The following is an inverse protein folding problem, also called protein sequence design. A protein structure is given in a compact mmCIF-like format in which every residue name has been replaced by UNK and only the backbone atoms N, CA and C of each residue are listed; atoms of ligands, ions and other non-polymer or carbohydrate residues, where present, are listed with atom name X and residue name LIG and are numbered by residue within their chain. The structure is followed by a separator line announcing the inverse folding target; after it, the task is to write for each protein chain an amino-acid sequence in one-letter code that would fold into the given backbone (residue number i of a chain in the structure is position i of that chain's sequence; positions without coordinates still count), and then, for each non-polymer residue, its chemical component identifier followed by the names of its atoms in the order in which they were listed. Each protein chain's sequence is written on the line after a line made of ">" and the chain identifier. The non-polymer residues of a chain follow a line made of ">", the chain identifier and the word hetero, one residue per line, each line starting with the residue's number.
data_IF_666423320367
#
_entry.id   IF_666423320367
#
_cell.length_a   1.000
_cell.length_b   1.000
_cell.length_c   1.000
_cell.angle_alpha   90.00
_cell.angle_beta   90.00
_cell.angle_gamma   90.00
#
_symmetry.space_group_name_H-M   'P 1'
#
loop_
_entity.id
_entity.type
_entity.pdbx_description
1 polymer ?
#
# COMPACT_ATOMS: atom_id res chain seq x y z
N UNK A 1 0.11 -29.71 15.98
CA UNK A 1 -0.96 -29.14 15.31
C UNK A 1 -0.46 -28.47 14.30
N UNK A 2 -1.40 -28.40 12.87
CA UNK A 2 -0.95 -27.20 11.83
C UNK A 2 -1.19 -26.06 11.84
N UNK A 3 -0.40 -25.31 11.30
CA UNK A 3 -0.48 -23.90 11.53
C UNK A 3 -1.89 -23.34 10.79
N UNK A 4 -2.63 -22.27 11.66
CA UNK A 4 -3.85 -22.15 11.94
C UNK A 4 -3.79 -21.31 10.31
N UNK A 5 -4.67 -21.56 9.67
CA UNK A 5 -4.66 -20.54 8.08
C UNK A 5 -5.27 -19.41 8.78
N UNK A 6 -4.83 -18.08 7.68
CA UNK A 6 -5.72 -16.62 7.94
C UNK A 6 -6.65 -16.54 7.14
N UNK A 7 -7.85 -15.95 6.65
CA UNK A 7 -8.51 -15.93 5.45
C UNK A 7 -8.88 -14.70 5.37
N UNK A 8 -8.78 -13.69 4.65
CA UNK A 8 -9.89 -12.56 4.11
C UNK A 8 -11.11 -12.68 3.97
N UNK A 9 -12.37 -12.01 4.51
CA UNK A 9 -14.03 -12.05 3.57
C UNK A 9 -13.89 -11.32 2.90
N UNK A 10 -13.66 -10.08 3.11
CA UNK A 10 -14.35 -8.87 2.65
C UNK A 10 -13.92 -7.77 2.88
N UNK A 11 -13.77 -6.54 2.53
CA UNK A 11 -13.43 -4.67 2.82
C UNK A 11 -13.80 -3.70 2.24
N UNK A 12 -13.30 -2.45 2.62
CA UNK A 12 -14.13 -1.47 1.83
C UNK A 12 -12.61 -0.31 1.65
N UNK A 13 -12.65 0.34 0.60
CA UNK A 13 -11.83 1.60 0.46
C UNK A 13 -12.69 2.95 0.27
N UNK A 14 -12.30 3.86 1.06
CA UNK A 14 -13.33 4.85 0.78
C UNK A 14 -12.80 5.57 -0.97
N UNK A 15 -13.72 6.68 -1.14
CA UNK A 15 -13.28 7.50 -2.52
C UNK A 15 -12.09 8.36 -1.86
N UNK A 16 -10.79 8.24 -2.46
CA UNK A 16 -9.85 8.81 -1.99
C UNK A 16 -9.86 10.45 -3.22
N UNK A 17 -10.69 10.63 -4.00
CA UNK A 17 -10.96 11.97 -4.38
C UNK A 17 -11.39 12.91 -3.41
N UNK A 18 -11.81 12.39 -2.09
CA UNK A 18 -12.70 13.06 -1.11
C UNK A 18 -11.71 13.82 -0.42
N UNK A 19 -12.56 15.31 0.32
CA UNK A 19 -11.60 15.91 1.13
C UNK A 19 -12.08 16.26 2.22
N UNK A 20 -11.87 14.98 3.51
CA UNK A 20 -13.15 14.73 4.76
C UNK A 20 -13.01 16.14 5.83
N UNK A 21 -12.33 16.80 5.87
CA UNK A 21 -12.61 18.11 6.79
C UNK A 21 -13.16 18.83 6.21
N UNK A 22 -13.13 18.91 4.59
CA UNK A 22 -14.04 20.16 3.97
C UNK A 22 -15.40 19.63 3.63
N UNK A 23 -15.76 18.31 3.71
CA UNK A 23 -16.97 17.85 3.96
C UNK A 23 -17.32 18.23 5.24
N UNK A 24 -16.66 18.68 6.31
CA UNK A 24 -16.76 18.67 8.04
C UNK A 24 -16.84 17.65 8.33
N UNK A 25 -15.81 16.82 7.90
CA UNK A 25 -15.51 15.14 8.60
C UNK A 25 -14.44 15.01 9.32
N UNK A 26 -14.27 13.76 10.09
CA UNK A 26 -13.14 13.80 10.56
C UNK A 26 -12.77 12.66 11.01
N UNK A 27 -12.03 11.81 11.84
CA UNK A 27 -11.37 10.47 11.92
C UNK A 27 -12.66 9.70 11.90
N UNK A 28 -13.55 10.23 13.38
CA UNK A 28 -14.61 9.71 13.27
C UNK A 28 -15.88 8.87 12.81
N UNK A 29 -16.03 10.45 11.59
CA UNK A 29 -16.54 10.54 10.03
C UNK A 29 -16.42 9.31 9.35
N UNK A 30 -14.73 8.91 9.35
CA UNK A 30 -13.93 7.98 8.27
C UNK A 30 -14.07 6.41 9.05
N UNK A 31 -13.69 6.80 10.14
CA UNK A 31 -13.71 5.37 10.58
C UNK A 31 -15.25 4.32 11.00
N UNK A 32 -16.36 5.34 10.96
CA UNK A 32 -17.72 4.91 10.95
C UNK A 32 -17.62 4.56 9.78
N UNK A 33 -18.25 5.18 8.70
CA UNK A 33 -18.25 4.75 7.12
C UNK A 33 -17.16 3.31 6.90
N UNK A 34 -15.85 3.20 7.25
CA UNK A 34 -15.18 2.06 7.39
C UNK A 34 -15.98 0.18 7.88
N UNK A 35 -16.29 1.11 9.52
CA UNK A 35 -16.62 -0.21 9.80
C UNK A 35 -18.13 -1.15 9.56
N UNK A 36 -19.25 0.06 8.88
CA UNK A 36 -19.97 0.23 8.75
C UNK A 36 -20.13 -0.66 7.02
N UNK A 37 -19.36 -0.15 6.25
CA UNK A 37 -19.32 -0.66 4.46
C UNK A 37 -18.20 -2.16 5.01
N UNK A 38 -17.11 -2.06 5.37
CA UNK A 38 -16.06 -3.06 5.37
C UNK A 38 -16.77 -4.55 6.35
N UNK A 39 -18.19 -4.23 7.20
CA UNK A 39 -19.09 -5.21 7.74
C UNK A 39 -20.07 -5.80 6.65
N UNK A 40 -20.38 -5.09 6.24
CA UNK A 40 -21.24 -5.45 5.25
C UNK A 40 -21.09 -5.78 3.70
N UNK A 41 -19.52 -5.82 3.51
CA UNK A 41 -19.38 -6.47 2.24
C UNK A 41 -18.45 -7.36 2.78
N UNK A 42 -18.30 -7.79 3.77
CA UNK A 42 -17.49 -9.11 4.09
C UNK A 42 -18.53 -9.87 4.52
N UNK A 43 -19.62 -9.07 4.86
CA UNK A 43 -20.81 -10.44 5.90
C UNK A 43 -20.98 -10.60 6.52
N UNK A 44 -19.70 -10.16 7.76
CA UNK A 44 -19.74 -10.08 9.32
C UNK A 44 -20.98 -9.74 9.86
N UNK A 45 -21.03 -9.88 10.92
CA UNK A 45 -21.81 -9.43 12.05
C UNK A 45 -21.04 -8.59 12.84
N UNK A 46 -21.11 -7.81 13.44
CA UNK A 46 -20.18 -6.35 14.12
C UNK A 46 -19.73 -7.44 15.35
N UNK A 47 -20.89 -8.15 15.79
CA UNK A 47 -20.85 -8.80 17.14
C UNK A 47 -19.49 -10.05 17.52
N UNK A 48 -19.35 -10.85 16.20
CA UNK A 48 -18.61 -11.65 15.53
C UNK A 48 -16.76 -10.92 15.87
N UNK A 49 -16.73 -9.81 16.00
CA UNK A 49 -14.98 -8.81 15.66
C UNK A 49 -14.70 -9.27 17.15
N UNK A 50 -13.39 -9.81 17.30
CA UNK A 50 -12.96 -10.18 18.52
C UNK A 50 -11.47 -9.07 18.75
N UNK A 51 -11.29 -8.71 17.51
CA UNK A 51 -9.78 -7.79 18.09
C UNK A 51 -9.82 -6.34 16.88
N UNK A 52 -9.39 -5.62 17.08
CA UNK A 52 -9.41 -4.69 16.00
C UNK A 52 -8.19 -3.84 16.00
N UNK A 53 -7.11 -3.73 14.94
CA UNK A 53 -6.50 -3.25 14.54
C UNK A 53 -6.13 -2.08 13.84
N UNK A 54 -5.87 -0.69 14.29
CA UNK A 54 -5.83 0.40 13.23
C UNK A 54 -4.45 0.98 12.90
N UNK A 55 -3.94 0.92 11.47
CA UNK A 55 -3.37 1.73 10.67
C UNK A 55 -3.18 3.07 10.79
N UNK A 56 -2.41 3.72 11.17
CA UNK A 56 -2.27 5.72 11.29
C UNK A 56 -1.11 5.77 11.12
N UNK A 57 -0.31 6.43 10.57
CA UNK A 57 0.69 7.33 10.47
C UNK A 57 0.86 8.20 11.04
N UNK A 58 0.13 9.56 10.67
CA UNK A 58 0.43 10.67 11.19
C UNK A 58 -0.50 11.49 11.88
N UNK A 59 -2.02 11.18 12.21
CA UNK A 59 -3.01 11.72 12.30
C UNK A 59 -2.74 13.01 13.79
N UNK A 60 -1.90 12.44 14.79
CA UNK A 60 -1.38 13.02 15.70
C UNK A 60 -0.70 14.45 15.35
N UNK A 61 -0.18 14.26 13.83
CA UNK A 61 0.10 15.83 13.25
C UNK A 61 -1.11 16.67 12.40
N UNK A 62 -1.66 15.47 12.05
CA UNK A 62 -2.26 16.31 11.12
C UNK A 62 -3.79 16.77 11.60
N UNK A 63 -4.04 16.26 12.24
CA UNK A 63 -5.95 16.34 13.10
C UNK A 63 -5.63 16.29 14.48
N UNK A 64 -4.70 16.36 15.47
CA UNK A 64 -4.25 16.54 16.79
C UNK A 64 -5.31 15.55 17.21
N UNK A 65 -5.00 14.13 16.52
CA UNK A 65 -5.71 12.98 17.46
C UNK A 65 -5.14 11.38 17.11
N UNK A 66 -4.71 11.20 18.27
CA UNK A 66 -3.76 10.17 18.46
C UNK A 66 -5.09 8.96 19.01
N UNK A 67 -4.55 8.18 19.85
CA UNK A 67 -5.75 6.93 20.81
C UNK A 67 -6.44 6.11 19.59
N UNK A 68 -6.21 5.87 18.01
CA UNK A 68 -7.19 6.14 17.56
C UNK A 68 -7.66 4.39 17.84
N UNK A 69 -7.07 3.57 18.17
CA UNK A 69 -7.31 2.20 18.58
C UNK A 69 -9.26 2.38 19.63
N UNK A 70 -9.05 3.04 20.30
CA UNK A 70 -10.53 3.03 20.96
C UNK A 70 -11.52 4.15 20.21
N UNK A 71 -11.32 4.95 18.58
CA UNK A 71 -12.03 5.43 18.24
C UNK A 71 -13.47 4.81 17.30
N UNK A 72 -13.27 3.27 16.97
CA UNK A 72 -14.07 2.97 16.66
C UNK A 72 -15.04 2.47 17.75
N UNK A 73 -14.92 2.41 19.09
CA UNK A 73 -15.76 1.85 19.85
C UNK A 73 -16.45 3.28 20.10
N UNK A 74 -16.11 4.34 20.17
CA UNK A 74 -17.13 5.51 20.10
C UNK A 74 -17.68 5.78 19.00
N UNK A 75 -17.91 5.34 17.66
CA UNK A 75 -18.75 5.32 16.67
C UNK A 75 -19.14 3.92 16.07
N UNK A 76 -19.41 2.98 16.66
CA UNK A 76 -19.89 1.65 16.80
C UNK A 76 -20.07 0.87 18.68
N UNK A 77 -21.09 1.10 19.04
CA UNK A 77 -21.29 0.75 20.37
C UNK A 77 -21.16 -0.50 20.61
N UNK A 78 -21.68 -1.33 19.51
CA UNK A 78 -20.85 -2.54 19.69
C UNK A 78 -19.60 -3.38 19.81
N UNK A 79 -19.02 -2.46 19.74
CA UNK A 79 -17.46 -2.70 19.58
C UNK A 79 -16.62 -1.97 21.07
N UNK A 80 -17.93 -1.67 21.90
CA UNK A 80 -17.32 -1.54 23.44
C UNK A 80 -16.98 -2.15 23.78
N UNK A 81 -15.68 -2.23 24.44
CA UNK A 81 -14.68 -3.62 25.14
C UNK A 81 -14.10 -4.62 24.33
N UNK A 82 -14.05 -4.50 23.06
CA UNK A 82 -13.32 -5.42 22.00
C UNK A 82 -11.79 -4.75 22.19
N UNK A 83 -10.64 -5.47 22.21
CA UNK A 83 -9.64 -5.00 22.50
C UNK A 83 -9.11 -4.38 21.33
N UNK A 84 -8.36 -3.44 21.40
CA UNK A 84 -8.14 -2.37 19.99
C UNK A 84 -6.73 -1.75 19.93
N UNK A 85 -6.00 -2.06 18.89
CA UNK A 85 -4.32 -1.09 18.55
C UNK A 85 -4.57 -0.18 17.99
N UNK A 86 -3.53 1.38 17.91
CA UNK A 86 -3.02 1.54 16.89
C UNK A 86 -1.66 1.36 16.52
N UNK A 87 -1.29 0.46 15.28
CA UNK A 87 0.13 0.67 14.64
C UNK A 87 0.47 1.70 13.57
N UNK A 88 1.53 2.02 13.66
CA UNK A 88 2.40 2.84 13.37
C UNK A 88 3.98 2.70 12.70
N UNK A 89 4.06 3.05 11.18
CA UNK A 89 5.34 2.10 10.86
C UNK A 89 5.75 3.06 9.53
N UNK A 90 5.42 4.84 9.36
CA UNK A 90 5.15 5.50 8.37
C UNK A 90 3.49 5.16 7.64
N UNK A 91 4.58 4.76 6.34
CA UNK A 91 3.40 4.67 5.29
C UNK A 91 3.20 2.86 4.53
N UNK A 92 3.71 2.06 6.45
CA UNK A 92 3.86 0.83 5.97
C UNK A 92 2.69 0.29 7.36
N UNK A 93 2.14 1.63 8.10
CA UNK A 93 0.81 1.00 9.21
C UNK A 93 0.27 0.54 8.79
N UNK A 94 -0.76 0.45 7.91
CA UNK A 94 -1.84 -0.45 7.51
C UNK A 94 -1.12 -1.99 7.33
N UNK A 95 0.15 -1.97 6.91
CA UNK A 95 1.18 -3.66 6.42
C UNK A 95 1.07 -4.08 8.12
N UNK A 96 1.35 -3.12 8.97
CA UNK A 96 1.78 -3.71 10.35
C UNK A 96 0.22 -4.01 11.21
N UNK A 97 -0.31 -3.30 10.98
CA UNK A 97 -2.47 -3.74 11.29
C UNK A 97 -2.81 -4.77 10.87
N UNK A 98 -1.85 -5.15 9.41
CA UNK A 98 -2.09 -6.59 8.93
C UNK A 98 -1.31 -7.55 9.30
N UNK A 99 -0.38 -7.62 9.25
CA UNK A 99 0.47 -8.02 10.15
C UNK A 99 0.12 -8.73 11.62
N UNK A 100 0.18 -7.75 12.93
CA UNK A 100 -1.05 -7.84 14.18
C UNK A 100 -1.86 -8.57 13.60
N UNK A 101 -2.82 -8.47 13.13
CA UNK A 101 -4.09 -9.28 12.79
C UNK A 101 -3.69 -11.14 12.37
N UNK A 102 -3.00 -11.05 11.31
CA UNK A 102 -2.53 -11.93 11.09
C UNK A 102 -1.38 -12.96 12.30
N UNK A 103 -0.86 -12.16 13.14
CA UNK A 103 -0.29 -13.19 14.05
C UNK A 103 -1.15 -13.76 15.48
N UNK A 104 -2.05 -12.41 15.59
CA UNK A 104 -2.92 -12.76 16.48
C UNK A 104 -3.86 -13.61 16.41
N UNK A 105 -4.43 -13.65 14.88
CA UNK A 105 -5.31 -14.93 14.88
C UNK A 105 -4.75 -16.18 14.64
N UNK A 106 -3.31 -15.88 14.17
CA UNK A 106 -2.40 -17.57 14.15
C UNK A 106 -2.39 -17.36 15.70
N UNK A 107 -1.73 -16.79 16.50
CA UNK A 107 -1.73 -17.81 17.94
C UNK A 107 -2.98 -17.80 18.70
N UNK A 108 -4.21 -17.97 17.79
CA UNK A 108 -5.17 -18.66 18.64
C UNK A 108 -5.77 -17.62 19.39
N UNK A 109 -5.68 -16.02 19.83
CA UNK A 109 -6.10 -15.74 21.21
C UNK A 109 -7.63 -15.24 20.38
N UNK A 110 -8.03 -14.87 19.11
CA UNK A 110 -8.56 -14.53 18.47
C UNK A 110 -9.52 -15.21 17.69
N UNK A 111 -10.70 -15.27 16.51
CA UNK A 111 -11.05 -15.59 14.91
C UNK A 111 -11.00 -14.56 14.21
N UNK A 112 -11.81 -13.95 14.78
CA UNK A 112 -12.02 -12.50 14.04
C UNK A 112 -11.71 -11.33 14.16
N UNK A 113 -10.93 -10.79 13.12
CA UNK A 113 -9.94 -9.23 13.18
C UNK A 113 -10.95 -8.34 12.41
N UNK A 114 -10.77 -7.32 13.06
CA UNK A 114 -11.52 -6.36 11.95
C UNK A 114 -10.05 -4.96 11.90
N UNK A 115 -9.65 -4.92 10.49
CA UNK A 115 -8.17 -4.08 10.23
C UNK A 115 -8.80 -3.00 9.68
N UNK A 116 -8.71 -1.49 10.47
CA UNK A 116 -8.85 -0.75 9.56
C UNK A 116 -7.55 0.30 9.44
N UNK A 117 -7.59 1.23 8.43
CA UNK A 117 -6.37 2.21 8.14
C UNK A 117 -6.80 3.29 7.57
N UNK A 118 -6.55 4.33 8.22
CA UNK A 118 -7.31 5.81 8.26
C UNK A 118 -6.04 7.23 7.80
N UNK A 119 -6.08 7.77 6.90
CA UNK A 119 -5.80 9.21 7.50
C UNK A 119 -5.64 10.68 6.55
N UNK A 120 -5.92 11.40 7.30
CA UNK A 120 -6.44 12.81 6.82
C UNK A 120 -5.05 13.70 6.60
N UNK A 121 -4.72 13.90 5.31
CA UNK A 121 -3.75 14.81 5.02
C UNK A 121 -3.88 15.82 4.39
N UNK A 122 -5.31 15.92 3.65
CA UNK A 122 -5.32 17.41 3.11
C UNK A 122 -6.39 18.15 4.00
N UNK A 123 -6.08 17.99 5.45
CA UNK A 123 -6.73 19.02 6.40
C UNK A 123 -5.89 20.24 6.80
N UNK A 124 -4.51 20.29 6.25
CA UNK A 124 -3.56 21.05 6.16
C UNK A 124 -3.15 21.79 4.39
N UNK A 125 -2.44 22.85 4.47
CA UNK A 125 -2.04 22.98 2.91
C UNK A 125 -0.67 22.25 2.97
N UNK A 126 -0.14 22.08 1.12
CA UNK A 126 0.50 20.86 0.81
C UNK A 126 1.82 20.99 1.20
N UNK A 127 2.15 22.08 1.35
CA UNK A 127 3.50 22.39 2.04
C UNK A 127 3.93 22.09 3.51
N UNK A 128 2.54 22.50 4.29
CA UNK A 128 2.80 21.73 5.71
C UNK A 128 2.58 20.56 5.45
N UNK A 129 1.69 19.88 5.08
CA UNK A 129 1.55 18.39 4.89
C UNK A 129 2.99 17.94 4.50
N UNK A 130 3.28 18.17 3.69
CA UNK A 130 5.17 17.83 3.52
C UNK A 130 6.18 17.40 4.98
N UNK A 131 6.14 18.80 5.54
CA UNK A 131 6.61 19.12 6.34
C UNK A 131 6.19 18.21 7.69
N UNK A 132 4.94 18.23 7.79
CA UNK A 132 4.66 16.77 8.43
C UNK A 132 4.56 15.27 8.53
N UNK A 133 4.67 14.94 7.07
CA UNK A 133 5.35 13.81 7.18
C UNK A 133 6.84 13.85 6.84
N UNK A 134 7.52 14.37 7.18
CA UNK A 134 9.26 14.69 7.16
C UNK A 134 9.54 13.86 8.59
N UNK A 135 8.57 13.50 9.34
CA UNK A 135 7.82 12.90 10.65
C UNK A 135 8.76 11.56 10.88
N UNK A 136 8.48 10.86 9.68
CA UNK A 136 9.00 9.65 9.02
C UNK A 136 10.71 9.31 8.80
N UNK A 137 11.21 10.40 8.14
CA UNK A 137 12.52 10.47 8.18
C UNK A 137 13.20 10.49 9.50
N UNK A 138 14.56 10.16 9.53
CA UNK A 138 15.56 10.77 11.19
C UNK A 138 15.78 11.85 11.39
N UNK A 139 14.65 12.77 11.98
CA UNK A 139 14.61 14.14 12.54
C UNK A 139 15.37 14.54 12.81
N UNK A 140 15.93 15.45 12.09
CA UNK A 140 17.39 16.70 12.63
C UNK A 140 18.59 15.67 12.03
N UNK A 141 18.39 14.68 11.41
CA UNK A 141 20.08 13.92 10.72
C UNK A 141 19.58 13.58 9.03
N UNK A 142 18.74 13.83 8.70
CA UNK A 142 18.24 13.09 7.67
C UNK A 142 17.77 14.50 6.92
N UNK A 143 17.55 15.21 5.49
CA UNK A 143 17.27 15.69 4.44
C UNK A 143 17.03 17.14 4.84
N UNK A 144 18.67 17.59 5.62
CA UNK A 144 18.36 19.35 6.34
C UNK A 144 18.69 20.07 4.98
N UNK A 145 18.92 19.83 3.99
CA UNK A 145 18.88 21.07 2.63
C UNK A 145 17.77 20.97 1.67
N UNK A 146 16.61 19.72 2.08
CA UNK A 146 15.78 19.72 1.15
C UNK A 146 14.69 20.66 1.18
N UNK A 147 13.69 21.38 0.10
CA UNK A 147 12.83 21.69 0.32
C UNK A 147 11.69 20.43 0.73
N UNK A 148 11.49 20.06 0.10
CA UNK A 148 10.44 18.69 -0.19
C UNK A 148 11.64 17.09 0.36
N UNK A 149 11.50 16.81 1.95
CA UNK A 149 11.90 15.90 2.29
C UNK A 149 11.87 15.06 1.39
N UNK A 150 10.42 14.13 1.45
CA UNK A 150 10.05 13.34 0.13
C UNK A 150 10.79 12.88 -1.04
N UNK A 151 10.23 13.94 -1.57
CA UNK A 151 11.23 14.05 -3.30
C UNK A 151 12.26 14.07 -3.18
N UNK A 152 13.38 14.71 -2.01
CA UNK A 152 14.51 14.67 -2.06
C UNK A 152 15.13 13.61 -1.21
N UNK A 153 14.51 12.55 -0.88
CA UNK A 153 14.93 11.18 -0.22
C UNK A 153 15.09 10.35 -1.33
N UNK A 154 13.66 10.19 -2.06
CA UNK A 154 13.38 9.05 -3.49
C UNK A 154 14.07 9.92 -4.63
N UNK A 155 14.73 11.33 -4.70
CA UNK A 155 16.04 11.51 -5.52
C UNK A 155 17.43 10.83 -5.49
N UNK A 156 17.44 10.79 -3.95
CA UNK A 156 18.97 10.12 -3.80
C UNK A 156 18.77 8.83 -4.47
N UNK A 157 17.38 7.90 -4.15
CA UNK A 157 17.53 6.71 -4.87
C UNK A 157 17.77 6.44 -6.13
N UNK A 158 16.63 7.57 -7.00
CA UNK A 158 17.10 8.17 -8.61
C UNK A 158 18.30 8.07 -8.41
N UNK A 159 19.15 8.67 -7.77
CA UNK A 159 20.44 9.02 -8.13
C UNK A 159 21.15 7.62 -8.02
N UNK A 160 21.35 7.19 -7.19
CA UNK A 160 21.71 5.47 -6.91
C UNK A 160 21.80 4.70 -8.20
N UNK A 161 20.54 4.65 -8.91
CA UNK A 161 20.28 3.61 -9.51
C UNK A 161 20.65 4.71 -11.25
N UNK A 162 20.90 5.79 -11.28
CA UNK A 162 21.64 6.54 -12.10
C UNK A 162 23.06 6.00 -12.04
N UNK A 163 23.67 5.92 -11.19
CA UNK A 163 25.61 5.82 -10.56
C UNK A 163 25.85 4.31 -10.92
N UNK A 164 24.67 3.29 -10.99
CA UNK A 164 24.88 2.20 -10.90
C UNK A 164 24.73 1.56 -12.26
N UNK A 165 23.41 2.13 -12.78
CA UNK A 165 22.52 1.38 -13.92
C UNK A 165 22.17 2.12 -14.94
N UNK A 166 22.78 3.64 -15.36
CA UNK A 166 22.24 4.63 -16.29
C UNK A 166 21.10 4.99 -16.29
N UNK A 167 20.15 5.04 -15.05
CA UNK A 167 18.59 4.87 -15.42
C UNK A 167 18.06 6.34 -16.89
N UNK A 168 17.51 5.49 -17.64
CA UNK A 168 17.03 6.89 -18.27
C UNK A 168 15.51 7.38 -17.52
N UNK A 169 15.09 8.91 -17.51
CA UNK A 169 13.83 9.67 -17.19
C UNK A 169 12.70 8.62 -17.63
N UNK A 170 12.98 8.39 -18.92
CA UNK A 170 11.63 7.83 -20.00
C UNK A 170 10.66 7.11 -19.59
N UNK A 171 11.77 5.64 -18.63
CA UNK A 171 10.97 4.92 -17.64
C UNK A 171 10.29 5.18 -16.52
N UNK A 172 11.05 6.53 -15.69
CA UNK A 172 9.82 7.15 -14.84
C UNK A 172 8.96 7.51 -15.12
N UNK A 173 8.79 8.64 -16.41
CA UNK A 173 8.05 9.11 -17.11
C UNK A 173 6.70 8.03 -16.98
N UNK A 174 7.16 6.72 -17.91
CA UNK A 174 5.92 5.50 -18.06
C UNK A 174 5.28 4.77 -17.22
N UNK A 175 6.08 4.78 -15.74
CA UNK A 175 5.69 4.71 -15.05
C UNK A 175 4.79 5.26 -14.45
N UNK A 176 4.87 6.31 -13.83
CA UNK A 176 4.14 7.65 -14.04
C UNK A 176 2.78 7.75 -14.46
N UNK A 177 2.77 7.45 -15.75
CA UNK A 177 1.78 7.74 -17.04
C UNK A 177 0.76 6.32 -17.09
N UNK A 178 1.58 5.16 -16.61
CA UNK A 178 0.63 3.77 -16.46
C UNK A 178 -0.13 3.77 -15.05
N UNK A 179 0.16 4.46 -14.47
CA UNK A 179 -0.42 4.29 -12.85
C UNK A 179 -1.70 5.61 -13.07
N UNK A 180 -1.18 6.55 -13.48
CA UNK A 180 -2.55 7.53 -13.72
C UNK A 180 -3.36 7.20 -14.85
N UNK A 181 -2.99 6.44 -15.65
CA UNK A 181 -3.90 6.15 -16.82
C UNK A 181 -4.86 4.92 -16.10
N UNK A 182 -4.36 3.65 -15.13
CA UNK A 182 -4.97 2.85 -14.48
C UNK A 182 -5.93 3.45 -13.74
N UNK A 183 -6.01 4.38 -12.84
CA UNK A 183 -6.75 4.85 -11.84
C UNK A 183 -7.87 5.35 -12.63
N UNK A 184 -7.49 6.04 -14.05
CA UNK A 184 -9.29 6.31 -14.58
C UNK A 184 -10.07 5.44 -14.42
N UNK A 185 -10.00 4.30 -14.41
CA UNK A 185 -10.99 3.56 -14.33
C UNK A 185 -11.40 2.80 -12.89
N UNK A 186 -10.78 3.26 -12.27
CA UNK A 186 -10.64 3.02 -10.64
C UNK A 186 -11.81 4.07 -9.96
N UNK A 187 -13.13 4.15 -9.66
CA UNK A 187 -14.21 4.79 -9.67
C UNK A 187 -13.87 5.63 -7.64
N UNK A 188 -13.03 4.88 -7.45
CA UNK A 188 -12.41 5.29 -5.83
C UNK A 188 -11.19 5.93 -6.07
N UNK A 189 -10.31 5.93 -7.31
CA UNK A 189 -9.03 6.34 -7.02
C UNK A 189 -9.16 8.33 -7.34
N UNK A 190 -8.22 8.80 -6.37
CA UNK A 190 -7.84 10.45 -6.35
C UNK A 190 -7.73 10.88 -7.90
N UNK A 191 -6.67 10.26 -8.66
CA UNK A 191 -6.75 11.09 -10.03
C UNK A 191 -7.76 10.02 -11.11
N UNK A 192 -8.98 9.68 -11.09
CA UNK A 192 -9.52 8.83 -11.99
C UNK A 192 -10.33 10.00 -13.24
N UNK A 193 -10.62 11.45 -12.87
CA UNK A 193 -10.81 12.58 -14.01
C UNK A 193 -10.09 13.27 -14.48
N UNK A 194 -8.62 12.34 -13.92
CA UNK A 194 -7.02 13.24 -14.98
C UNK A 194 -6.68 12.28 -16.08
N UNK A 195 -6.19 13.32 -17.28
CA UNK A 195 -5.70 12.72 -18.09
C UNK A 195 -4.53 13.05 -18.32
N UNK A 196 -3.56 11.86 -18.35
CA UNK A 196 -1.96 11.46 -18.19
C UNK A 196 -1.62 13.07 -19.17
N UNK A 197 -2.20 13.03 -20.14
CA UNK A 197 -1.09 13.89 -21.89
C UNK A 197 -1.38 15.23 -20.91
N UNK A 198 -2.76 15.73 -19.65
CA UNK A 198 -3.07 17.55 -19.49
C UNK A 198 -2.08 17.33 -18.52
N UNK A 199 -1.46 16.63 -17.53
CA UNK A 199 -0.55 16.96 -16.84
C UNK A 199 0.89 16.32 -16.49
N UNK A 200 1.03 15.46 -17.86
CA UNK A 200 2.24 15.19 -18.33
C UNK A 200 3.12 16.40 -19.35
N UNK A 201 1.81 16.53 -19.93
CA UNK A 201 2.44 17.33 -21.36
C UNK A 201 1.90 16.79 -22.52
N UNK A 202 1.95 16.99 -24.14
CA UNK A 202 2.22 16.28 -24.97
C UNK A 202 3.63 15.50 -25.43
N UNK A 203 4.62 15.48 -25.24
CA UNK A 203 5.66 15.17 -25.01
C UNK A 203 6.51 14.13 -24.30
N UNK A 204 4.94 14.17 -22.87
CA UNK A 204 5.53 13.89 -21.96
C UNK A 204 6.82 14.35 -20.78
N UNK A 205 7.43 15.48 -21.08
CA UNK A 205 8.33 16.34 -20.41
C UNK A 205 7.70 17.99 -20.95
N UNK A 206 7.03 18.16 -20.11
CA UNK A 206 6.54 19.63 -19.80
C UNK A 206 6.92 20.51 -18.49
N UNK A 207 8.00 21.63 -18.21
CA UNK A 207 8.33 21.83 -17.07
C UNK A 207 7.51 22.78 -16.82
N UNK A 208 6.28 23.31 -17.36
CA UNK A 208 5.08 24.44 -16.98
C UNK A 208 4.05 22.92 -16.14
N UNK A 209 3.46 21.94 -16.55
CA UNK A 209 2.45 21.32 -16.93
C UNK A 209 3.16 19.97 -15.83
N UNK A 210 4.50 19.24 -15.64
CA UNK A 210 5.09 18.48 -15.08
C UNK A 210 6.28 18.79 -14.17
N UNK A 211 6.30 19.82 -13.61
CA UNK A 211 8.04 21.21 -13.15
C UNK A 211 8.75 20.14 -12.07
N UNK A 212 9.78 19.92 -12.04
CA UNK A 212 10.87 19.20 -11.17
C UNK A 212 10.34 19.76 -9.91
N UNK A 213 10.34 18.93 -9.00
CA UNK A 213 9.98 19.18 -7.54
C UNK A 213 11.24 19.21 -6.74
N UNK A 214 11.99 18.38 -6.64
CA UNK A 214 13.09 18.29 -6.36
C UNK A 214 14.21 17.07 -7.26
N UNK A 215 15.60 17.84 -6.95
CA UNK A 215 16.19 16.73 -7.86
C UNK A 215 15.55 16.62 -9.61
N UNK A 216 15.80 15.44 -10.07
CA UNK A 216 15.62 15.09 -10.81
C UNK A 216 13.99 14.35 -11.08
N UNK A 217 13.10 14.08 -10.10
CA UNK A 217 12.14 13.93 -9.83
C UNK A 217 10.73 15.00 -9.74
N UNK A 218 9.67 15.01 -11.12
CA UNK A 218 8.85 15.93 -11.52
C UNK A 218 7.16 15.32 -10.49
N UNK A 219 6.59 16.42 -10.93
CA UNK A 219 5.82 16.54 -10.10
C UNK A 219 4.47 15.05 -10.73
N UNK A 220 4.32 14.83 -11.17
CA UNK A 220 3.61 12.97 -11.35
C UNK A 220 4.48 11.68 -11.09
N UNK A 221 6.14 12.12 -10.58
CA UNK A 221 6.71 11.47 -10.39
C UNK A 221 5.79 10.64 -8.54
N UNK A 222 5.38 11.67 -8.28
CA UNK A 222 5.02 11.77 -6.85
C UNK A 222 3.21 11.39 -6.43
N UNK A 223 3.51 10.79 -5.49
CA UNK A 223 2.00 10.02 -4.82
C UNK A 223 1.11 11.67 -4.41
N UNK A 224 -0.13 11.24 -4.33
CA UNK A 224 -0.48 12.28 -3.90
C UNK A 224 -1.00 12.46 -2.36
N UNK A 225 -0.92 13.75 -1.80
CA UNK A 225 -1.96 13.94 -0.59
C UNK A 225 -3.51 13.11 -0.41
N UNK A 226 -3.61 12.66 0.51
CA UNK A 226 -4.34 11.85 0.30
C UNK A 226 -5.68 11.85 1.78
N UNK A 227 -6.90 12.46 1.87
CA UNK A 227 -7.68 11.80 2.78
C UNK A 227 -8.50 10.58 2.82
N UNK A 228 -7.95 9.34 3.63
CA UNK A 228 -9.40 8.38 3.13
C UNK A 228 -8.64 7.25 4.31
N UNK A 229 -9.38 5.83 3.79
CA UNK A 229 -9.33 4.69 4.21
C UNK A 229 -9.31 3.54 3.69
N UNK A 230 -8.86 2.77 4.33
CA UNK A 230 -9.66 0.89 3.99
C UNK A 230 -9.38 -0.26 4.85
N UNK A 231 -10.77 -0.57 5.02
CA UNK A 231 -10.86 -1.33 6.28
C UNK A 231 -10.88 -3.12 5.61
N UNK A 232 -10.98 -4.11 6.33
CA UNK A 232 -10.88 -5.82 6.22
C UNK A 232 -10.89 -6.57 7.05
N UNK A 233 -11.51 -7.61 6.72
CA UNK A 233 -12.16 -8.74 7.90
C UNK A 233 -11.56 -9.89 7.20
N UNK A 234 -10.29 -10.08 8.77
CA UNK A 234 -9.53 -11.12 8.58
C UNK A 234 -9.99 -12.25 9.37
N UNK A 235 -10.06 -13.41 9.21
CA UNK A 235 -10.66 -14.58 10.17
C UNK A 235 -9.85 -15.50 10.12
N UNK A 236 -9.98 -16.56 11.39
CA UNK A 236 -8.74 -17.77 11.60
C UNK A 236 -9.74 -19.19 10.76
N UNK A 237 -9.48 -20.32 10.51
CA UNK A 237 -10.00 -21.59 10.02
C UNK A 237 -11.05 -21.73 11.43
N UNK A 238 -11.43 -21.48 12.67
CA UNK A 238 -11.93 -22.04 13.46
C UNK A 238 -13.10 -20.97 13.37
N UNK A 239 -13.17 -19.55 12.98
CA UNK A 239 -14.69 -18.52 12.71
C UNK A 239 -15.01 -19.41 11.74
N UNK A 240 -14.30 -19.66 10.22
CA UNK A 240 -14.99 -20.02 8.66
C UNK A 240 -15.45 -21.56 9.47
N UNK A 241 -15.33 -22.47 10.10
CA UNK A 241 -15.54 -23.47 10.11
C UNK A 241 -17.23 -23.61 11.42
N UNK A 242 -17.20 -22.31 12.51
CA UNK A 242 -18.10 -22.46 13.16
C UNK A 242 -19.15 -21.79 12.29
N UNK A 243 -19.16 -21.16 11.33
CA UNK A 243 -19.75 -19.99 10.48
C UNK A 243 -20.71 -21.19 9.12
N UNK A 244 -21.66 -21.20 9.16
CA UNK A 244 -22.90 -22.42 8.63
C UNK A 244 -23.28 -21.19 7.05
N UNK A 245 -22.63 -21.81 6.22
CA UNK A 245 -22.98 -21.46 4.87
C UNK A 245 -21.98 -20.77 3.89
N UNK A 246 -22.43 -19.78 3.22
CA UNK A 246 -21.36 -19.12 1.87
C UNK A 246 -20.53 -18.36 2.54
N UNK A 247 -20.09 -18.20 3.70
CA UNK A 247 -18.73 -17.55 3.98
C UNK A 247 -17.55 -17.95 3.57
N UNK A 248 -17.74 -19.35 3.04
CA UNK A 248 -16.67 -20.10 2.46
C UNK A 248 -16.30 -19.76 1.21
N UNK A 249 -17.42 -19.31 0.25
CA UNK A 249 -17.23 -18.65 -1.11
C UNK A 249 -16.58 -17.44 -1.43
N UNK A 250 -15.86 -16.61 -0.04
CA UNK A 250 -15.73 -15.68 -1.14
C UNK A 250 -14.20 -15.38 0.17
N UNK A 251 -13.76 -15.96 0.54
CA UNK A 251 -12.26 -15.91 0.89
C UNK A 251 -11.61 -16.21 0.28
N UNK A 252 -10.20 -15.23 0.99
CA UNK A 252 -9.21 -15.42 -0.11
C UNK A 252 -8.00 -15.75 0.83
N UNK A 253 -7.09 -16.35 1.15
CA UNK A 253 -6.25 -17.48 2.14
C UNK A 253 -4.47 -16.34 1.71
N UNK A 254 -4.19 -15.85 3.40
CA UNK A 254 -3.03 -15.55 3.35
C UNK A 254 -2.15 -16.46 3.21
N UNK A 255 -1.37 -16.51 1.71
CA UNK A 255 -0.69 -17.50 2.07
C UNK A 255 0.73 -17.47 2.53
N UNK A 256 1.53 -16.50 2.70
CA UNK A 256 2.72 -16.27 2.85
C UNK A 256 2.68 -14.70 3.20
N UNK A 257 4.03 -14.37 3.99
CA UNK A 257 3.90 -13.20 4.20
C UNK A 257 5.70 -12.94 4.60
N UNK A 258 6.08 -11.33 4.07
CA UNK A 258 7.53 -11.40 4.61
C UNK A 258 7.17 -9.56 5.41
N UNK A 259 8.17 -9.62 6.46
CA UNK A 259 8.66 -8.32 7.19
C UNK A 259 9.98 -7.99 7.69
N UNK A 260 10.44 -7.21 7.25
CA UNK A 260 12.24 -6.63 7.49
C UNK A 260 11.86 -5.15 7.65
N UNK A 261 12.59 -4.97 8.54
CA UNK A 261 13.15 -3.09 8.75
C UNK A 261 14.26 -3.22 8.96
N UNK A 262 15.08 -2.41 7.88
CA UNK A 262 16.32 -1.55 7.77
C UNK A 262 16.51 -0.20 8.82
N UNK A 263 18.12 0.17 8.57
CA UNK A 263 17.92 1.64 9.15
C UNK A 263 17.28 2.68 9.05
N UNK A 264 17.10 3.50 9.86
CA UNK A 264 15.95 4.85 9.41
C UNK A 264 17.01 5.32 8.13
N UNK A 265 18.11 5.27 8.47
CA UNK A 265 19.12 6.65 7.15
C UNK A 265 18.96 6.03 6.26
N UNK A 266 18.53 6.88 5.11
CA UNK A 266 19.07 6.12 3.57
C UNK A 266 20.27 6.40 3.52
N UNK A 267 21.07 6.87 3.51
CA UNK A 267 23.02 6.58 3.36
C UNK A 267 23.41 5.12 3.78
N UNK A 268 23.13 5.05 5.10
CA UNK A 268 23.06 4.02 5.63
C UNK A 268 23.33 3.12 4.74
N UNK A 269 21.28 2.82 4.78
CA UNK A 269 21.04 2.05 3.60
C UNK A 269 21.53 1.75 2.41
N UNK A 270 22.23 2.46 1.61
CA UNK A 270 23.19 2.65 0.18
C UNK A 270 24.04 1.97 0.70
N UNK A 271 24.96 2.38 1.74
CA UNK A 271 26.12 1.96 2.15
C UNK A 271 26.52 0.51 2.20
N UNK A 272 25.45 0.07 2.85
CA UNK A 272 25.26 -1.34 2.99
C UNK A 272 24.77 -2.24 1.68
N UNK A 273 24.51 -1.41 0.56
CA UNK A 273 23.85 -2.42 -0.79
C UNK A 273 24.96 -1.90 -1.19
N UNK A 274 26.40 -1.75 -1.35
CA UNK A 274 27.36 -1.06 -2.24
C UNK A 274 28.17 -2.43 -2.38
N UNK A 275 28.39 -3.03 -3.91
CA UNK A 275 28.53 -3.93 -4.47
C UNK A 275 28.08 -4.91 -4.53
N UNK A 276 26.75 -4.70 -3.68
CA UNK A 276 25.64 -6.10 -4.02
C UNK A 276 25.00 -5.35 -5.07
N UNK A 277 24.03 -6.29 -5.64
CA UNK A 277 23.33 -6.20 -7.00
C UNK A 277 22.33 -5.58 -6.72
N UNK A 278 21.31 -5.61 -5.42
CA UNK A 278 20.73 -4.38 -5.03
C UNK A 278 20.43 -3.44 -4.63
N UNK A 279 19.72 -1.90 -4.82
CA UNK A 279 19.80 -0.95 -4.13
C UNK A 279 19.36 -1.29 -2.72
N UNK A 280 18.34 -1.75 -2.41
CA UNK A 280 17.45 -1.93 -1.36
C UNK A 280 17.28 -3.63 -0.77
N UNK A 281 18.90 -4.24 -0.39
CA UNK A 281 18.41 -5.90 0.07
C UNK A 281 17.45 -6.42 1.05
N UNK A 282 17.22 -5.16 1.85
CA UNK A 282 15.96 -5.83 2.85
C UNK A 282 14.75 -5.90 2.12
N UNK A 283 14.34 -4.88 0.70
CA UNK A 283 13.20 -5.64 0.16
C UNK A 283 13.34 -6.86 -0.66
N UNK A 284 14.94 -6.96 -0.91
CA UNK A 284 14.65 -7.51 -1.94
C UNK A 284 13.89 -9.41 -1.37
N UNK A 285 14.75 -9.44 0.29
CA UNK A 285 14.45 -10.60 1.11
C UNK A 285 13.21 -10.51 1.64
N UNK A 286 12.39 -9.31 1.94
CA UNK A 286 11.02 -9.45 1.94
C UNK A 286 10.54 -10.39 1.10
N UNK A 287 10.26 -9.58 -0.28
CA UNK A 287 9.45 -10.33 -1.45
C UNK A 287 9.75 -11.77 -1.41
N UNK A 288 11.08 -12.38 -1.80
CA UNK A 288 11.39 -13.77 -1.60
C UNK A 288 11.00 -14.28 0.35
N UNK A 289 11.27 -13.70 1.34
CA UNK A 289 10.32 -13.88 2.66
C UNK A 289 8.95 -14.76 2.31
N UNK A 290 8.25 -13.49 1.63
CA UNK A 290 6.51 -13.63 1.05
C UNK A 290 6.48 -14.68 0.13
N UNK A 291 7.36 -15.06 -0.90
CA UNK A 291 6.87 -16.11 -1.74
C UNK A 291 7.57 -17.36 -1.47
N UNK A 292 8.99 -17.39 -0.36
CA UNK A 292 8.92 -18.53 0.57
C UNK A 292 8.46 -19.49 1.33
N UNK A 293 7.50 -18.21 2.12
CA UNK A 293 6.26 -18.19 3.09
C UNK A 293 5.31 -19.38 2.23
N UNK A 294 4.76 -18.61 1.08
CA UNK A 294 3.75 -19.05 0.33
C UNK A 294 4.64 -20.47 -0.40
N UNK A 295 5.37 -21.10 -0.61
CA UNK A 295 5.69 -21.66 -1.30
C UNK A 295 5.38 -21.55 -3.16
N UNK A 296 5.58 -20.38 -3.10
CA UNK A 296 5.57 -20.07 -4.67
C UNK A 296 6.80 -18.85 -5.02
N UNK A 297 6.91 -18.81 -6.58
CA UNK A 297 7.64 -18.10 -7.22
C UNK A 297 7.04 -16.63 -7.82
N UNK A 298 7.79 -15.65 -8.43
CA UNK A 298 7.06 -14.46 -9.11
C UNK A 298 6.59 -15.13 -10.10
N UNK A 299 7.26 -16.07 -10.74
CA UNK A 299 5.63 -16.50 -12.08
C UNK A 299 4.75 -17.02 -11.98
N UNK A 300 3.98 -17.76 -10.76
CA UNK A 300 2.98 -17.76 -9.85
C UNK A 300 2.25 -16.47 -9.62
N UNK A 301 2.28 -15.72 -9.39
CA UNK A 301 1.55 -14.08 -9.15
C UNK A 301 0.77 -13.50 -10.51
N UNK A 302 0.12 -13.73 -10.16
CA UNK A 302 -0.93 -13.10 -11.75
C UNK A 302 -1.30 -11.36 -11.30
N UNK A 303 -0.54 -10.56 -10.04
CA UNK A 303 -0.74 -9.48 -10.35
C UNK A 303 -0.23 -8.79 -8.71
N UNK A 304 0.47 -7.84 -9.21
CA UNK A 304 1.19 -6.89 -7.91
C UNK A 304 0.15 -5.74 -7.50
N UNK A 305 0.05 -5.58 -6.33
CA UNK A 305 -0.02 -4.18 -5.50
C UNK A 305 1.40 -3.22 -5.11
N UNK A 306 2.33 -2.77 -5.20
CA UNK A 306 3.45 -2.14 -4.91
C UNK A 306 3.53 -0.43 -4.68
N UNK A 307 4.52 -0.17 -3.86
CA UNK A 307 4.15 0.94 -3.33
C UNK A 307 4.91 1.85 -3.62
N UNK A 308 4.35 2.26 -5.11
CA UNK A 308 4.49 3.66 -5.98
C UNK A 308 4.76 5.04 -5.31
N UNK A 309 5.09 4.94 -4.22
CA UNK A 309 4.97 6.26 -3.40
C UNK A 309 5.75 7.69 -4.46
N UNK A 310 7.04 6.78 -4.97
CA UNK A 310 7.38 7.75 -6.68
C UNK A 310 7.64 6.72 -7.24
N UNK A 311 7.72 7.37 -8.64
CA UNK A 311 7.84 6.62 -9.84
C UNK A 311 9.36 5.79 -9.65
N UNK A 312 10.05 6.02 -9.01
CA UNK A 312 11.44 5.17 -8.88
C UNK A 312 11.04 4.12 -7.95
N UNK A 313 10.47 4.06 -6.95
CA UNK A 313 10.47 3.65 -6.03
C UNK A 313 9.25 1.84 -6.54
N UNK A 314 8.86 2.29 -7.52
CA UNK A 314 7.92 0.94 -8.14
C UNK A 314 9.27 0.62 -9.12
N UNK A 315 9.84 1.50 -10.02
CA UNK A 315 10.85 1.09 -10.78
C UNK A 315 12.10 0.26 -10.02
N UNK A 316 12.65 0.17 -8.85
CA UNK A 316 13.22 -0.59 -7.84
C UNK A 316 12.54 -1.33 -7.45
N UNK A 317 11.38 -1.58 -6.81
CA UNK A 317 10.39 -2.74 -6.72
C UNK A 317 10.42 -3.56 -7.71
N UNK A 318 10.21 -3.66 -9.47
CA UNK A 318 10.43 -4.21 -10.38
C UNK A 318 11.48 -5.36 -10.04
N UNK A 319 12.53 -4.90 -9.92
CA UNK A 319 13.84 -5.94 -10.11
C UNK A 319 13.65 -6.68 -8.32
N UNK A 320 13.60 -5.69 -7.58
CA UNK A 320 13.25 -6.78 -6.16
C UNK A 320 11.98 -7.97 -6.02
N UNK A 321 11.54 -7.30 -6.33
CA UNK A 321 10.19 -8.79 -7.26
C UNK A 321 10.90 -9.87 -8.12
N UNK A 322 12.04 -9.79 -8.67
CA UNK A 322 12.19 -10.56 -9.69
C UNK A 322 12.00 -11.06 -11.17
N UNK A 323 11.08 -9.74 -11.16
CA UNK A 323 10.60 -9.51 -12.71
C UNK A 323 11.15 -9.80 -13.54
N UNK A 324 12.76 -8.64 -13.65
CA UNK A 324 13.81 -8.77 -14.31
C UNK A 324 15.25 -8.48 -13.57
N UNK A 325 16.42 -9.26 -13.96
CA UNK A 325 17.82 -9.14 -13.60
C UNK A 325 17.52 -7.67 -12.63
N UNK A 326 18.54 -7.42 -11.34
CA UNK A 326 18.87 -6.50 -11.44
C UNK A 326 20.10 -5.12 -12.61
N UNK A 327 19.14 -3.93 -12.47
CA UNK A 327 19.80 -2.67 -13.44
C UNK A 327 18.80 -3.39 -14.88
N UNK A 328 17.83 -3.90 -14.85
CA UNK A 328 16.94 -4.71 -16.01
C UNK A 328 15.55 -4.00 -15.62
N UNK A 329 14.84 -3.04 -14.76
CA UNK A 329 13.80 -2.89 -14.50
C UNK A 329 13.12 -2.16 -15.53
N UNK A 330 13.67 -1.62 -16.06
CA UNK A 330 13.71 -1.20 -17.80
C UNK A 330 12.62 -1.99 -18.73
N UNK A 331 13.11 -3.14 -18.90
CA UNK A 331 12.96 -4.32 -19.64
C UNK A 331 11.52 -4.24 -19.50
N UNK A 332 10.87 -4.40 -18.13
CA UNK A 332 9.53 -4.54 -17.75
C UNK A 332 8.63 -3.25 -18.10
N UNK A 333 9.43 -2.27 -18.19
CA UNK A 333 8.75 -0.87 -18.61
C UNK A 333 8.43 -1.04 -19.91
N UNK A 334 9.72 -1.00 -20.89
CA UNK A 334 9.72 -0.92 -22.11
C UNK A 334 8.79 -2.04 -22.66
N UNK A 335 8.91 -3.39 -22.30
CA UNK A 335 8.16 -4.42 -23.11
C UNK A 335 6.78 -4.51 -22.88
N UNK A 336 5.60 -3.25 -21.83
CA UNK A 336 4.64 -3.08 -21.43
C UNK A 336 4.15 -3.84 -20.72
N UNK A 337 5.20 -5.10 -20.27
CA UNK A 337 4.56 -6.58 -19.73
C UNK A 337 4.19 -5.64 -17.96
N UNK A 338 4.17 -4.40 -18.01
CA UNK A 338 3.81 -4.02 -16.47
C UNK A 338 1.93 -3.75 -16.14
N UNK A 339 1.68 -3.65 -18.07
CA UNK A 339 0.43 -3.13 -18.10
C UNK A 339 -0.69 -3.90 -17.83
N UNK A 340 -1.94 -3.50 -17.63
CA UNK A 340 -3.38 -4.45 -16.95
C UNK A 340 -3.12 -5.39 -17.52
N UNK A 341 -3.63 -5.74 -19.23
CA UNK A 341 -3.13 -6.88 -19.89
C UNK A 341 -2.12 -7.27 -20.24
N UNK A 342 -1.20 -6.60 -19.69
CA UNK A 342 1.00 -7.55 -19.82
C UNK A 342 0.57 -9.00 -18.80
N UNK A 343 2.10 -9.04 -18.72
CA UNK A 343 2.21 -10.34 -18.57
C UNK A 343 2.12 -10.23 -16.61
N UNK A 344 2.40 -9.38 -16.36
CA UNK A 344 2.79 -9.34 -14.71
C UNK A 344 2.00 -7.53 -14.49
N UNK A 345 0.68 -7.75 -14.60
CA UNK A 345 0.22 -6.35 -14.35
C UNK A 345 0.58 -5.66 -12.87
N UNK A 346 1.02 -4.48 -12.86
CA UNK A 346 1.26 -3.91 -11.51
C UNK A 346 0.17 -2.74 -11.69
N UNK A 347 0.02 -2.70 -10.10
CA UNK A 347 -1.00 -1.60 -9.82
C UNK A 347 -2.05 -1.23 -10.99
N UNK A 348 -3.09 -2.36 -11.23
CA UNK A 348 -4.57 -1.98 -11.97
C UNK A 348 -5.30 -0.97 -11.68
N UNK A 349 -5.50 -0.79 -10.20
CA UNK A 349 -6.07 -0.07 -9.59
C UNK A 349 -5.71 1.89 -9.79
N UNK A 350 -4.19 2.01 -9.97
CA UNK A 350 -3.69 3.18 -10.06
C UNK A 350 -2.61 3.43 -9.16
N UNK A 351 -2.24 2.46 -8.43
CA UNK A 351 -1.43 3.01 -7.43
C UNK A 351 -1.69 3.79 -6.28
N UNK A 352 -0.35 4.18 -5.69
CA UNK A 352 -0.26 5.68 -5.27
C UNK A 352 -0.13 6.80 -5.48
N UNK A 353 0.43 6.88 -6.65
CA UNK A 353 0.69 7.59 -8.03
C UNK A 353 -0.80 8.64 -8.59
N UNK A 354 -1.47 7.58 -9.20
CA UNK A 354 -3.02 7.50 -9.43
C UNK A 354 -4.07 7.41 -8.33
N UNK A 355 -4.06 6.02 -7.64
CA UNK A 355 -4.93 5.98 -6.70
C UNK A 355 -5.17 6.62 -5.55
N UNK A 356 -4.39 7.33 -5.34
CA UNK A 356 -4.05 8.13 -3.96
C UNK A 356 -3.50 7.40 -2.86
N UNK A 357 -2.93 8.19 -1.72
CA UNK A 357 -1.71 7.75 -0.90
C UNK A 357 -2.00 8.02 0.51
N UNK A 358 -3.20 7.80 1.00
CA UNK A 358 -3.41 7.75 2.26
C UNK A 358 -2.48 7.25 3.39
N UNK A 359 -1.55 7.37 3.98
CA UNK A 359 -0.41 6.65 4.26
C UNK A 359 -0.36 5.71 5.35
N UNK A 360 -1.48 5.83 6.53
CA UNK A 360 -2.16 4.31 7.00
C UNK A 360 -2.66 3.72 6.61
N UNK A 361 -3.91 3.67 5.26
CA UNK A 361 -4.89 3.26 5.08
C UNK A 361 -3.65 2.32 3.80
N UNK A 362 -2.85 2.79 3.14
CA UNK A 362 -2.40 2.24 1.72
C UNK A 362 -1.97 0.49 1.98
N UNK A 363 -1.42 0.20 2.95
CA UNK A 363 -1.09 -1.24 2.85
C UNK A 363 -2.39 -2.05 3.59
N UNK A 364 -3.19 -1.95 3.70
CA UNK A 364 -4.67 -1.74 3.97
C UNK A 364 -5.44 -2.41 2.72
N UNK A 365 -5.52 -0.77 2.34
CA UNK A 365 -6.30 -0.85 0.42
C UNK A 365 -5.36 -1.38 -0.93
N UNK A 366 -3.88 -1.89 -0.57
CA UNK A 366 -3.23 -3.16 -1.63
C UNK A 366 -3.24 -4.28 -1.20
N UNK A 367 -3.44 -5.02 -0.03
CA UNK A 367 -4.41 -6.08 0.34
C UNK A 367 -5.54 -6.04 0.03
N UNK A 368 -6.68 -5.38 -0.12
CA UNK A 368 -7.77 -5.33 -0.21
C UNK A 368 -7.93 -5.35 -1.68
N UNK A 369 -7.48 -4.53 -2.53
CA UNK A 369 -7.30 -5.09 -4.02
C UNK A 369 -6.61 -6.30 -4.79
N UNK A 370 -5.74 -6.50 -4.07
CA UNK A 370 -5.23 -7.75 -4.06
C UNK A 370 -6.56 -8.54 -3.72
N UNK A 371 -7.23 -8.86 -2.62
CA UNK A 371 -8.02 -10.21 -1.96
C UNK A 371 -9.45 -9.87 -3.16
N UNK A 372 -9.40 -8.73 -3.65
CA UNK A 372 -10.80 -8.22 -5.07
C UNK A 372 -10.22 -9.19 -5.99
N UNK A 373 -9.12 -8.66 -6.58
CA UNK A 373 -8.40 -9.48 -7.96
C UNK A 373 -9.10 -11.28 -7.94
N UNK A 374 -8.54 -11.32 -6.37
CA UNK A 374 -8.31 -13.20 -6.41
C UNK A 374 -9.72 -13.75 -6.15
N UNK A 375 -10.52 -12.62 -5.60
CA UNK A 375 -12.10 -13.44 -6.06
C UNK A 375 -13.07 -12.82 -6.88
N UNK A 376 -12.03 -12.28 -7.92
CA UNK A 376 -13.13 -11.75 -9.06
C UNK A 376 -14.13 -10.74 -8.69
N UNK A 377 -13.70 -9.67 -8.18
CA UNK A 377 -15.02 -9.20 -7.71
C UNK A 377 -14.42 -7.22 -7.49
N UNK A 378 -13.02 -7.32 -8.15
CA UNK A 378 -12.39 -5.57 -8.51
C UNK A 378 -13.42 -4.94 -9.56
N UNK A 379 -14.57 -5.33 -10.19
CA UNK A 379 -14.75 -4.27 -10.83
C UNK A 379 -14.31 -4.21 -12.40
N UNK A 380 -14.19 -2.88 -12.65
CA UNK A 380 -13.52 -2.32 -13.63
C UNK A 380 -11.85 -2.34 -13.70
N UNK A 381 -11.15 -2.61 -12.56
CA UNK A 381 -9.78 -2.94 -12.42
C UNK A 381 -9.21 -4.37 -12.78
N UNK A 382 -10.50 -5.01 -12.58
CA UNK A 382 -10.28 -6.70 -12.12
C UNK A 382 -9.17 -7.06 -13.49
N UNK A 383 -8.35 -8.13 -13.02
CA UNK A 383 -7.67 -8.77 -13.69
C UNK A 383 -8.12 -9.87 -14.23
N UNK A 384 -8.53 -10.69 -15.36
CA UNK A 384 -9.26 -11.49 -15.51
C UNK A 384 -8.39 -12.90 -14.83
N UNK A 385 -8.82 -14.07 -13.99
CA UNK A 385 -8.10 -14.85 -14.05
C UNK A 385 -7.06 -15.33 -12.75
N UNK A 386 -6.93 -13.91 -12.26
CA UNK A 386 -6.14 -13.88 -11.14
C UNK A 386 -6.37 -14.88 -9.72
N UNK A 387 -5.48 -15.47 -9.86
CA UNK A 387 -4.96 -16.73 -8.79
C UNK A 387 -4.65 -16.24 -7.56
N UNK A 388 -3.13 -15.74 -7.53
CA UNK A 388 -2.43 -15.28 -6.96
C UNK A 388 -2.04 -14.02 -6.46
N UNK A 389 -2.05 -13.05 -5.82
CA UNK A 389 -1.63 -11.73 -6.10
C UNK A 389 -1.05 -11.37 -4.65
N UNK A 390 0.56 -10.37 -4.92
CA UNK A 390 1.22 -10.13 -4.05
C UNK A 390 1.00 -8.71 -3.51
N UNK A 391 1.17 -8.25 -2.83
CA UNK A 391 1.96 -6.77 -2.58
C UNK A 391 2.74 -6.22 -1.76
N UNK A 392 3.58 -5.08 -2.08
CA UNK A 392 4.98 -5.22 -1.61
C UNK A 392 4.35 -3.45 -0.89
N UNK A 393 4.37 -2.99 0.66
CA UNK A 393 4.50 -2.08 1.25
C UNK A 393 5.81 -1.48 2.14
N UNK A 394 6.43 -0.16 1.86
CA UNK A 394 7.14 0.01 2.67
C UNK A 394 6.87 1.22 3.20
N UNK A 395 7.49 1.67 4.44
CA UNK A 395 7.62 2.98 5.37
C UNK A 395 8.84 3.83 5.11
N UNK A 396 8.68 5.24 4.85
CA UNK A 396 9.90 5.91 4.93
C UNK A 396 10.67 5.96 3.71
N UNK A 397 12.17 5.85 3.63
CA UNK A 397 12.93 5.61 2.85
C UNK A 397 13.23 4.25 2.24
N UNK A 398 11.97 3.15 2.30
CA UNK A 398 12.10 1.46 2.74
C UNK A 398 12.90 1.00 4.03
N UNK A 399 12.34 1.69 4.93
CA UNK A 399 13.14 0.92 6.05
C UNK A 399 12.36 -0.01 7.01
N UNK A 400 10.80 0.25 6.80
CA UNK A 400 10.10 -0.86 7.02
C UNK A 400 9.12 -1.13 6.07
N UNK A 401 9.53 -2.76 5.67
CA UNK A 401 8.69 -3.35 4.71
C UNK A 401 8.24 -4.55 4.73
N UNK A 402 6.53 -4.76 4.61
CA UNK A 402 5.62 -5.65 4.60
C UNK A 402 5.79 -6.45 3.04
N UNK A 403 5.49 -7.34 2.64
CA UNK A 403 4.52 -8.24 1.34
C UNK A 403 3.78 -9.41 2.00
N UNK A 404 2.69 -9.35 1.20
CA UNK A 404 1.80 -10.61 1.40
C UNK A 404 1.79 -10.92 -0.03
N UNK A 405 1.70 -12.80 -0.13
CA UNK A 405 0.96 -13.37 -0.92
C UNK A 405 -0.55 -13.22 -0.83
N UNK A 406 -1.51 -12.99 -1.43
CA UNK A 406 -2.83 -13.73 -1.31
C UNK A 406 -3.14 -14.67 -2.13
N UNK A 407 -4.17 -15.57 -2.02
CA UNK A 407 -4.35 -16.30 -3.09
C UNK A 407 -5.63 -17.75 -2.70
N UNK A 408 -6.21 -17.98 -3.98
CA UNK A 408 -7.43 -19.33 -3.48
C UNK A 408 -6.19 -20.39 -3.45
N UNK A 409 -6.41 -21.85 -2.61
CA UNK A 409 -6.20 -22.81 -2.51
C UNK A 409 -6.06 -23.21 -4.26
N UNK A 410 -5.31 -24.42 -4.06
CA UNK A 410 -5.65 -25.01 -5.49
C UNK A 410 -6.64 -25.91 -5.66
N UNK A 411 -7.31 -26.16 -6.62
CA UNK A 411 -8.55 -27.03 -6.16
C UNK A 411 -8.70 -28.59 -5.62
#
# INVERSE_FOLDING_TARGET
>A
MGRTNIWALGGHQTDFARNITREGGDFATLIKELIDHTLETSQVEVGDIDVIHVGNAFGELFAHQGHLGALPAAVEPHLVGIPASRHEAACASGSMALLAAVADLGAGHYDCALVLGVELEKSVPGDQAGAIMGSAAWAGHEGRDATHMWPYMFDLVRAEYVRRQDLDYEYLRAIAELNLRNARSNPLAQTRGWKPLDVLGPDGVDDTLNPFVEGGLRRTDCSQMTDGGAGIVLVSDAYLERQRGSARRRATRVKGWGHRTSTIDLQQKLALSEGGPFVMPALRQTVEQALAAACLTVDDIDTFEVHDCFSISEYAIIEHLGLTPPGESWKAVESGQLERDGKTPINPGGGLIGGGHPVGATGIRMFLDAHNHVQGVAGAIQIEGARNAMTVNFGGSMSTIASFVLGVDEP
#
